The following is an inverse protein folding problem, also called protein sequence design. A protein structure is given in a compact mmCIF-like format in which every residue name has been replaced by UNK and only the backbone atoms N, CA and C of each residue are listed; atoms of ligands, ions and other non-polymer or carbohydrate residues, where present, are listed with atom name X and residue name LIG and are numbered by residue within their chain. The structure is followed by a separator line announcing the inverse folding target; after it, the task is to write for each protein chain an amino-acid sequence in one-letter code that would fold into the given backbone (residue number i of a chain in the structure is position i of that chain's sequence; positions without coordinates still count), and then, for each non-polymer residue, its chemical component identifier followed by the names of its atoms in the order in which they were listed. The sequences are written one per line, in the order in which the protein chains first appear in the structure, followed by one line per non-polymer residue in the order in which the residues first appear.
data_IF_986565948674
#
_entry.id   IF_986565948674
#
_cell.length_a   1.000
_cell.length_b   1.000
_cell.length_c   1.000
_cell.angle_alpha   90.00
_cell.angle_beta   90.00
_cell.angle_gamma   90.00
#
_symmetry.space_group_name_H-M   'P 1'
#
loop_
_entity.id
_entity.type
_entity.pdbx_description
1 polymer ?
#
# COMPACT_ATOMS: atom_id res chain seq x y z
N UNK A 1 -39.62 -5.42 -74.78
CA UNK A 1 -39.98 -3.81 -73.90
C UNK A 1 -40.32 -4.87 -72.60
N UNK A 2 -39.45 -5.40 -71.69
CA UNK A 2 -39.49 -5.27 -70.37
C UNK A 2 -38.23 -5.33 -69.52
N UNK A 3 -37.68 -4.57 -68.85
CA UNK A 3 -36.40 -5.25 -67.89
C UNK A 3 -36.91 -5.94 -66.75
N UNK A 4 -35.70 -6.76 -66.00
CA UNK A 4 -36.09 -7.30 -64.74
C UNK A 4 -34.29 -7.73 -64.83
N UNK A 5 -33.24 -7.38 -63.84
CA UNK A 5 -33.12 -6.66 -62.52
C UNK A 5 -32.31 -7.08 -61.54
N UNK A 6 -31.49 -7.44 -61.32
CA UNK A 6 -30.61 -8.83 -60.45
C UNK A 6 -30.37 -7.94 -59.29
N UNK A 7 -31.08 -8.73 -58.24
CA UNK A 7 -31.06 -8.06 -56.60
C UNK A 7 -30.00 -8.63 -56.05
N UNK A 8 -29.19 -8.35 -55.70
CA UNK A 8 -27.91 -8.45 -54.85
C UNK A 8 -28.42 -9.32 -53.41
N UNK A 9 -28.00 -9.93 -52.89
CA UNK A 9 -28.23 -10.42 -51.80
C UNK A 9 -27.17 -9.88 -50.76
N UNK A 10 -27.96 -8.93 -49.33
CA UNK A 10 -27.17 -8.64 -48.49
C UNK A 10 -27.22 -9.65 -47.79
N UNK A 11 -25.41 -9.91 -47.28
CA UNK A 11 -24.94 -10.98 -46.19
C UNK A 11 -24.91 -10.39 -44.84
N UNK A 12 -25.98 -10.17 -44.44
CA UNK A 12 -25.66 -9.59 -42.82
C UNK A 12 -24.60 -10.55 -42.17
N UNK A 13 -23.59 -9.63 -42.02
CA UNK A 13 -22.05 -9.72 -41.27
C UNK A 13 -22.56 -10.11 -39.91
N UNK A 14 -23.19 -11.14 -38.86
CA UNK A 14 -23.07 -10.98 -37.37
C UNK A 14 -21.50 -10.77 -36.84
N UNK A 15 -21.08 -9.77 -36.35
CA UNK A 15 -20.12 -10.08 -35.60
C UNK A 15 -20.03 -10.35 -34.28
N UNK A 16 -19.75 -11.53 -33.65
CA UNK A 16 -19.98 -11.32 -32.49
C UNK A 16 -18.66 -10.99 -31.41
N UNK A 17 -19.33 -10.15 -30.69
CA UNK A 17 -18.24 -9.63 -29.81
C UNK A 17 -17.80 -10.66 -28.91
N UNK A 18 -16.69 -11.19 -28.94
CA UNK A 18 -15.83 -11.80 -27.94
C UNK A 18 -15.86 -10.79 -26.76
N UNK A 19 -16.30 -10.45 -26.01
CA UNK A 19 -16.00 -10.04 -24.50
C UNK A 19 -15.12 -11.12 -23.87
N UNK A 20 -13.89 -10.96 -24.20
CA UNK A 20 -12.83 -11.29 -23.37
C UNK A 20 -13.11 -11.02 -22.00
N UNK A 21 -14.05 -12.01 -21.19
CA UNK A 21 -13.84 -11.61 -19.62
C UNK A 21 -12.79 -11.74 -19.09
N UNK A 22 -12.03 -10.53 -17.97
CA UNK A 22 -10.82 -11.15 -17.55
C UNK A 22 -10.92 -12.27 -16.66
N UNK A 23 -10.68 -13.23 -16.87
CA UNK A 23 -10.89 -14.44 -15.53
C UNK A 23 -10.13 -13.67 -14.54
N UNK A 24 -11.15 -13.00 -13.51
CA UNK A 24 -10.39 -12.58 -12.62
C UNK A 24 -9.56 -13.95 -11.54
N UNK A 25 -8.68 -13.72 -11.07
CA UNK A 25 -8.03 -15.56 -10.41
C UNK A 25 -8.42 -15.33 -9.36
N UNK A 26 -9.10 -16.87 -9.50
CA UNK A 26 -10.03 -16.82 -7.99
C UNK A 26 -8.83 -17.81 -7.31
N UNK A 27 -8.81 -17.43 -6.30
CA UNK A 27 -7.99 -18.15 -4.83
C UNK A 27 -8.39 -18.62 -3.64
N UNK A 28 -7.86 -19.81 -3.73
CA UNK A 28 -8.00 -21.07 -2.51
C UNK A 28 -8.09 -19.98 -1.60
N UNK A 29 -9.36 -20.43 -0.54
CA UNK A 29 -9.37 -19.37 0.34
C UNK A 29 -10.62 -20.20 1.76
N UNK A 30 -10.79 -19.74 3.12
CA UNK A 30 -11.76 -19.91 4.14
C UNK A 30 -12.37 -19.41 4.24
N UNK A 31 -13.85 -18.72 4.32
CA UNK A 31 -14.29 -17.79 4.85
C UNK A 31 -15.46 -18.41 5.99
N UNK A 32 -15.28 -17.15 6.84
CA UNK A 32 -16.20 -17.82 8.19
C UNK A 32 -17.16 -17.22 7.99
N UNK A 33 -18.54 -17.20 7.77
CA UNK A 33 -19.50 -16.63 8.02
C UNK A 33 -19.98 -16.40 9.49
N UNK A 34 -20.41 -14.48 9.38
CA UNK A 34 -20.54 -13.92 10.75
C UNK A 34 -21.84 -14.38 11.44
N UNK A 35 -22.19 -14.63 13.09
CA UNK A 35 -22.95 -14.94 13.19
C UNK A 35 -23.36 -16.47 13.34
N UNK A 36 -22.99 -17.59 12.32
CA UNK A 36 -23.27 -18.72 12.42
C UNK A 36 -21.63 -19.35 12.29
N UNK A 37 -20.36 -18.91 12.70
CA UNK A 37 -19.26 -19.57 12.19
C UNK A 37 -19.41 -20.76 10.89
N UNK A 38 -20.57 -20.35 10.71
CA UNK A 38 -19.85 -21.81 8.96
C UNK A 38 -18.88 -21.33 8.43
N UNK A 39 -17.81 -22.23 8.05
CA UNK A 39 -16.59 -22.41 6.87
C UNK A 39 -16.79 -22.94 5.94
N UNK A 40 -16.96 -21.91 4.81
CA UNK A 40 -16.92 -22.26 3.33
C UNK A 40 -15.43 -22.15 2.62
N UNK A 41 -15.24 -23.22 2.19
CA UNK A 41 -13.88 -23.54 1.86
C UNK A 41 -13.88 -24.00 0.27
N UNK A 42 -13.30 -22.80 -0.58
CA UNK A 42 -13.50 -22.93 -1.91
C UNK A 42 -12.46 -21.58 -2.60
N UNK A 43 -12.91 -22.00 -3.95
CA UNK A 43 -12.63 -20.41 -4.73
C UNK A 43 -12.96 -19.14 -4.72
N UNK A 44 -12.45 -18.07 -4.11
CA UNK A 44 -12.99 -16.83 -3.65
C UNK A 44 -12.38 -15.80 -4.73
N UNK A 45 -12.98 -15.03 -5.04
CA UNK A 45 -12.58 -13.85 -5.94
C UNK A 45 -13.71 -12.58 -4.50
N UNK A 46 -12.90 -11.09 -4.84
CA UNK A 46 -13.99 -9.72 -4.82
C UNK A 46 -14.33 -9.12 -5.98
N UNK A 47 -15.84 -9.04 -5.92
CA UNK A 47 -16.53 -8.41 -7.08
C UNK A 47 -16.81 -7.08 -7.03
N UNK A 48 -15.55 -6.58 -7.86
CA UNK A 48 -15.69 -5.05 -7.39
C UNK A 48 -16.46 -4.35 -7.48
N UNK A 49 -17.70 -4.57 -9.24
CA UNK A 49 -18.96 -4.20 -9.13
C UNK A 49 -20.05 -4.19 -7.75
N UNK A 50 -20.03 -5.00 -7.74
CA UNK A 50 -21.58 -5.42 -6.50
C UNK A 50 -20.29 -5.08 -4.96
N UNK A 51 -19.19 -5.19 -4.76
CA UNK A 51 -18.93 -5.28 -3.66
C UNK A 51 -19.20 -6.22 -2.92
N UNK A 52 -18.79 -7.16 -3.42
CA UNK A 52 -19.43 -9.09 -2.70
C UNK A 52 -18.27 -9.88 -2.64
N UNK A 53 -18.11 -10.67 -1.81
CA UNK A 53 -17.29 -12.05 -2.05
C UNK A 53 -18.17 -13.18 -3.27
N UNK A 54 -17.32 -13.69 -4.30
CA UNK A 54 -18.16 -14.81 -4.66
C UNK A 54 -16.72 -15.88 -4.19
N UNK A 55 -17.91 -17.16 -3.66
CA UNK A 55 -17.35 -18.36 -2.95
C UNK A 55 -17.51 -19.63 -3.97
N UNK A 56 -16.97 -20.47 -4.63
CA UNK A 56 -17.24 -21.51 -4.94
C UNK A 56 -16.59 -22.58 -4.07
N UNK A 57 -17.66 -23.06 -3.30
CA UNK A 57 -17.44 -23.99 -2.13
C UNK A 57 -16.64 -25.62 -3.15
N UNK A 58 -15.69 -26.23 -2.55
CA UNK A 58 -15.58 -27.40 -2.81
C UNK A 58 -16.37 -28.25 -2.39
N UNK A 59 -16.49 -29.04 -4.22
CA UNK A 59 -17.98 -30.28 -4.21
C UNK A 59 -19.40 -29.73 -3.91
N UNK A 60 -19.45 -28.47 -4.22
CA UNK A 60 -20.70 -27.90 -4.21
C UNK A 60 -20.73 -26.88 -5.64
N UNK A 61 -22.00 -27.31 -6.83
CA UNK A 61 -22.13 -26.25 -8.10
C UNK A 61 -22.34 -25.27 -7.69
N UNK A 62 -23.07 -24.39 -6.54
CA UNK A 62 -23.25 -23.36 -6.16
C UNK A 62 -22.17 -22.34 -5.80
N UNK A 63 -22.24 -21.37 -6.46
CA UNK A 63 -21.64 -20.10 -6.13
C UNK A 63 -22.30 -19.12 -5.16
N UNK A 64 -21.77 -18.77 -4.05
CA UNK A 64 -22.25 -18.10 -2.72
C UNK A 64 -21.46 -16.48 -3.05
N UNK A 65 -22.80 -15.33 -2.99
CA UNK A 65 -22.43 -14.00 -3.04
C UNK A 65 -22.57 -13.92 -1.75
N UNK A 66 -21.64 -13.29 -0.70
CA UNK A 66 -21.48 -12.76 0.48
C UNK A 66 -20.86 -11.34 0.61
N UNK A 67 -22.07 -10.69 1.11
CA UNK A 67 -21.81 -9.29 1.87
C UNK A 67 -20.70 -9.02 2.38
N UNK A 68 -19.59 -7.85 2.33
CA UNK A 68 -18.41 -7.94 3.51
C UNK A 68 -19.19 -8.26 5.10
N UNK A 69 -19.95 -7.61 5.33
CA UNK A 69 -20.92 -7.85 6.72
C UNK A 69 -20.81 -9.30 7.35
N UNK A 70 -21.93 -10.28 6.16
CA UNK A 70 -21.31 -11.92 6.47
C UNK A 70 -20.61 -12.54 7.21
N UNK A 71 -19.23 -11.90 6.45
CA UNK A 71 -17.74 -12.85 6.58
C UNK A 71 -17.09 -11.93 7.75
N UNK A 72 -16.84 -12.92 8.86
CA UNK A 72 -16.18 -12.55 9.85
C UNK A 72 -14.56 -12.68 9.55
N UNK A 73 -14.06 -13.49 8.87
CA UNK A 73 -12.70 -14.47 8.70
C UNK A 73 -12.71 -14.62 7.37
N UNK A 74 -11.54 -14.32 6.68
CA UNK A 74 -11.08 -14.38 5.44
C UNK A 74 -9.17 -15.19 5.36
N UNK A 75 -9.77 -16.48 5.41
CA UNK A 75 -7.86 -16.87 5.36
C UNK A 75 -7.72 -17.31 3.76
N UNK A 76 -6.64 -16.73 3.24
CA UNK A 76 -5.72 -17.24 2.05
C UNK A 76 -4.39 -17.39 2.16
N UNK A 77 -4.39 -18.54 1.44
CA UNK A 77 -3.10 -18.66 1.32
C UNK A 77 -1.95 -17.75 0.93
N UNK A 78 -1.21 -17.28 1.86
CA UNK A 78 0.08 -16.52 0.81
C UNK A 78 0.59 -17.03 -0.79
N UNK A 79 0.94 -15.99 -1.15
CA UNK A 79 1.34 -16.14 -3.19
C UNK A 79 2.79 -16.41 -2.61
N UNK A 80 2.94 -17.76 -3.40
CA UNK A 80 4.13 -18.21 -3.42
C UNK A 80 5.70 -17.47 -3.71
N UNK A 81 5.44 -16.28 -4.60
CA UNK A 81 6.05 -15.31 -5.60
C UNK A 81 6.34 -14.19 -4.13
N UNK A 82 5.24 -13.72 -3.42
CA UNK A 82 5.38 -12.98 -2.68
C UNK A 82 6.86 -12.08 -1.75
N UNK A 83 6.97 -13.26 -1.29
CA UNK A 83 8.39 -13.06 -0.51
C UNK A 83 9.79 -12.65 -1.33
N UNK A 84 9.40 -13.22 -2.31
CA UNK A 84 10.61 -13.12 -3.39
C UNK A 84 10.22 -11.79 -4.15
N UNK A 85 9.29 -11.54 -4.18
CA UNK A 85 9.13 -10.14 -4.80
C UNK A 85 9.40 -8.99 -4.06
N UNK A 86 8.95 -9.15 -2.65
CA UNK A 86 9.47 -8.36 -1.51
C UNK A 86 11.15 -8.12 -1.46
N UNK A 87 11.69 -9.65 -1.13
CA UNK A 87 13.00 -9.37 -1.26
C UNK A 87 14.05 -8.52 -2.69
N UNK A 88 13.19 -8.40 -3.68
CA UNK A 88 13.99 -7.94 -4.54
C UNK A 88 13.88 -6.18 -4.96
N UNK A 89 12.20 -5.72 -4.32
CA UNK A 89 11.83 -4.35 -3.89
C UNK A 89 12.64 -3.88 -2.77
N UNK A 90 13.37 -4.66 -1.97
CA UNK A 90 14.35 -4.31 -1.00
C UNK A 90 15.83 -4.21 -1.60
N UNK A 91 16.05 -5.36 -2.12
CA UNK A 91 17.42 -5.30 -3.07
C UNK A 91 17.42 -4.45 -4.06
N UNK A 92 16.34 -3.47 -4.09
CA UNK A 92 16.63 -2.03 -5.44
C UNK A 92 16.28 -2.46 -6.56
N UNK A 93 16.00 -4.21 -7.09
CA UNK A 93 15.53 -4.56 -8.35
C UNK A 93 13.95 -4.83 -8.77
N UNK A 94 13.57 -3.11 -8.24
CA UNK A 94 12.37 -2.89 -8.74
C UNK A 94 11.51 -3.33 -9.88
N UNK A 95 12.34 -3.52 -11.22
CA UNK A 95 12.10 -3.89 -12.50
C UNK A 95 11.34 -5.34 -12.58
N UNK A 96 12.41 -6.14 -11.82
CA UNK A 96 11.59 -7.69 -11.39
C UNK A 96 10.81 -7.84 -10.53
N UNK A 97 10.29 -7.32 -9.74
CA UNK A 97 9.25 -7.03 -8.47
C UNK A 97 7.84 -6.75 -8.58
N UNK A 98 7.98 -5.27 -9.80
CA UNK A 98 7.04 -4.22 -10.10
C UNK A 98 5.83 -5.52 -10.84
N UNK A 99 6.04 -6.26 -11.85
CA UNK A 99 5.08 -7.39 -12.58
C UNK A 99 4.41 -8.22 -11.37
N UNK A 100 4.96 -9.09 -10.57
CA UNK A 100 4.83 -9.57 -9.94
C UNK A 100 3.62 -9.40 -8.67
N UNK A 101 4.03 -7.89 -8.09
CA UNK A 101 3.46 -7.36 -7.28
C UNK A 101 2.12 -6.54 -7.78
N UNK A 102 2.20 -6.42 -8.97
CA UNK A 102 1.14 -5.36 -10.07
C UNK A 102 0.02 -6.85 -10.07
N UNK A 103 0.39 -8.19 -10.23
CA UNK A 103 -0.53 -9.50 -10.51
C UNK A 103 -0.84 -10.15 -9.02
N UNK A 104 -0.12 -9.79 -7.93
CA UNK A 104 -0.62 -10.30 -6.16
C UNK A 104 -1.57 -9.42 -6.40
N UNK A 105 -1.50 -7.43 -6.22
CA UNK A 105 -2.15 -7.05 -5.55
C UNK A 105 -3.48 -7.24 -6.85
N UNK A 106 -3.81 -7.63 -7.85
CA UNK A 106 -4.77 -7.74 -8.47
C UNK A 106 -5.33 -8.81 -7.96
N UNK A 107 -4.76 -10.12 -8.04
CA UNK A 107 -5.55 -11.60 -8.10
C UNK A 107 -5.79 -11.72 -6.30
N UNK A 108 -5.00 -11.10 -5.12
CA UNK A 108 -5.71 -10.49 -4.03
C UNK A 108 -6.41 -9.54 -3.42
N UNK A 109 -7.25 -8.92 -4.66
CA UNK A 109 -8.05 -8.04 -4.12
C UNK A 109 -8.89 -8.19 -2.66
N UNK A 110 -8.65 -7.04 -1.73
CA UNK A 110 -9.50 -7.61 -1.16
C UNK A 110 -9.49 -9.00 0.30
N UNK A 111 -8.57 -9.70 -0.58
CA UNK A 111 -7.90 -11.00 -0.11
C UNK A 111 -6.52 -11.08 0.87
N UNK A 112 -6.59 -9.59 2.07
CA UNK A 112 -5.15 -9.69 3.00
C UNK A 112 -4.09 -9.22 2.10
N UNK A 113 -3.39 -10.40 1.09
CA UNK A 113 -2.23 -10.10 0.83
C UNK A 113 -2.11 -8.64 -0.84
N UNK A 114 -3.44 -8.14 -1.20
CA UNK A 114 -3.32 -6.95 -1.87
C UNK A 114 -2.60 -5.46 -0.71
N UNK A 115 -3.40 -5.54 0.07
CA UNK A 115 -2.27 -4.32 0.72
C UNK A 115 -0.94 -4.76 0.61
N UNK A 116 -0.25 -5.74 1.47
CA UNK A 116 1.04 -5.97 1.37
C UNK A 116 1.59 -5.51 -0.13
N UNK A 117 1.19 -6.34 -1.18
CA UNK A 117 1.60 -6.36 -2.31
C UNK A 117 1.88 -4.68 -3.03
N UNK A 118 0.53 -3.97 -2.43
CA UNK A 118 0.43 -2.71 -2.94
C UNK A 118 1.91 -2.15 -2.27
N UNK A 119 1.59 -2.10 -1.02
CA UNK A 119 2.68 -1.22 -0.14
C UNK A 119 4.11 -1.59 -0.51
N UNK A 120 4.63 -2.42 -1.35
CA UNK A 120 5.76 -3.03 -2.01
C UNK A 120 6.01 -2.46 -3.16
N UNK A 121 4.60 -2.25 -3.58
CA UNK A 121 4.43 -1.90 -5.40
C UNK A 121 4.49 -0.67 -5.12
N UNK A 122 3.63 0.64 -4.76
CA UNK A 122 4.35 1.52 -4.13
C UNK A 122 5.79 2.01 -3.72
N UNK A 123 6.16 1.43 -3.01
CA UNK A 123 7.92 1.86 -2.73
C UNK A 123 8.95 1.48 -3.88
N UNK A 124 8.28 0.41 -4.86
CA UNK A 124 9.19 0.67 -6.26
C UNK A 124 8.60 1.41 -6.68
N UNK A 125 7.38 2.23 -6.92
CA UNK A 125 7.21 3.42 -8.00
C UNK A 125 7.97 4.42 -7.15
N UNK A 126 7.78 4.88 -5.94
CA UNK A 126 8.53 5.72 -5.18
C UNK A 126 10.30 6.31 -5.54
N UNK A 127 10.65 4.65 -5.22
CA UNK A 127 11.98 4.76 -5.54
C UNK A 127 12.57 4.51 -7.49
N UNK A 128 11.66 4.70 -8.00
CA UNK A 128 11.78 4.83 -9.51
C UNK A 128 11.25 5.78 -9.99
N UNK A 129 10.94 6.84 -9.35
CA UNK A 129 11.05 8.35 -9.42
C UNK A 129 9.35 8.42 -9.90
N UNK A 130 8.41 7.67 -9.79
CA UNK A 130 7.04 7.83 -10.19
C UNK A 130 6.15 7.68 -9.14
N UNK A 131 5.93 8.91 -8.40
CA UNK A 131 5.09 8.96 -7.23
C UNK A 131 4.19 9.40 -7.32
N UNK A 132 3.13 9.62 -8.58
CA UNK A 132 1.96 9.32 -9.11
C UNK A 132 1.37 8.42 -9.24
N UNK A 133 2.02 7.46 -9.84
CA UNK A 133 1.43 5.82 -9.76
C UNK A 133 1.58 5.51 -8.24
N UNK A 134 2.81 5.40 -7.78
CA UNK A 134 2.07 5.21 -6.15
C UNK A 134 1.05 5.73 -5.69
N UNK A 135 0.58 6.97 -5.66
CA UNK A 135 -0.66 7.66 -5.29
C UNK A 135 -1.95 6.90 -6.00
N UNK A 136 -2.05 6.72 -7.00
CA UNK A 136 -3.33 6.89 -7.74
C UNK A 136 -3.41 5.36 -7.26
N UNK A 137 -2.15 4.25 -7.40
CA UNK A 137 -2.18 2.32 -6.85
C UNK A 137 -2.93 2.63 -5.61
N UNK A 138 -2.36 3.53 -4.84
CA UNK A 138 -2.76 3.31 -3.20
C UNK A 138 -3.83 3.88 -2.80
N UNK A 139 -4.96 4.77 -3.77
CA UNK A 139 -6.20 5.37 -4.08
C UNK A 139 -6.91 4.39 -4.42
N UNK A 140 -6.79 3.15 -5.66
CA UNK A 140 -7.58 2.57 -5.51
C UNK A 140 -7.70 1.31 -4.25
N UNK A 141 -6.78 0.55 -3.67
CA UNK A 141 -6.52 -0.02 -2.53
C UNK A 141 -7.09 0.68 -1.75
N UNK A 142 -6.81 1.93 -0.71
CA UNK A 142 -7.82 2.45 0.12
C UNK A 142 -9.26 2.49 -0.25
N UNK A 143 -9.31 3.06 -1.48
CA UNK A 143 -11.28 3.08 -1.60
C UNK A 143 -11.71 1.65 -1.87
N UNK A 144 -11.29 0.80 -2.32
CA UNK A 144 -11.76 -0.92 -1.97
C UNK A 144 -11.56 -0.83 -0.75
N UNK A 145 -10.58 -0.82 0.09
CA UNK A 145 -10.24 -1.88 1.13
C UNK A 145 -9.83 -0.52 2.17
N UNK A 146 -10.76 0.25 2.95
CA UNK A 146 -10.35 1.53 4.03
C UNK A 146 -9.23 0.90 4.89
N UNK A 147 -9.64 -0.06 5.68
CA UNK A 147 -9.00 -0.96 6.73
C UNK A 147 -7.46 -0.81 6.32
N UNK A 148 -7.15 -0.83 4.95
CA UNK A 148 -5.79 -0.82 4.29
C UNK A 148 -4.57 0.47 5.09
N UNK A 149 -5.26 1.12 5.32
CA UNK A 149 -4.68 2.73 5.95
C UNK A 149 -4.75 2.41 7.56
N UNK A 150 -4.72 1.23 8.12
CA UNK A 150 -4.53 1.34 9.44
C UNK A 150 -3.34 0.30 9.31
N UNK A 151 -2.66 -0.15 8.30
CA UNK A 151 -1.36 -1.05 8.33
C UNK A 151 -0.21 -0.05 7.99
N UNK A 152 0.79 0.50 9.20
CA UNK A 152 1.54 1.39 9.57
C UNK A 152 2.15 1.25 8.16
N UNK A 153 2.95 0.14 7.79
CA UNK A 153 3.99 0.23 6.48
C UNK A 153 3.01 0.55 4.79
N UNK A 154 1.60 0.00 4.93
CA UNK A 154 1.10 0.70 3.29
C UNK A 154 1.00 2.22 3.70
N UNK A 155 0.36 2.58 5.15
CA UNK A 155 -0.54 3.91 5.02
C UNK A 155 1.29 4.93 5.19
N UNK A 156 2.14 4.87 5.74
CA UNK A 156 3.07 5.13 5.27
C UNK A 156 4.26 5.56 4.62
N UNK A 157 3.96 4.32 3.20
CA UNK A 157 4.26 4.65 1.68
C UNK A 157 3.31 5.35 0.87
N UNK A 158 2.19 5.58 1.70
CA UNK A 158 1.02 5.66 0.50
C UNK A 158 1.20 7.31 0.90
N UNK A 159 1.25 8.37 2.33
CA UNK A 159 1.59 9.17 2.81
C UNK A 159 2.75 9.82 2.01
N UNK A 160 4.25 8.95 2.13
CA UNK A 160 5.20 9.08 1.21
C UNK A 160 4.93 10.01 -0.10
N UNK A 161 3.93 9.09 -1.24
CA UNK A 161 3.49 9.61 -2.14
C UNK A 161 2.85 10.91 -1.89
N UNK A 162 1.78 11.01 -1.30
CA UNK A 162 1.43 12.48 -1.34
C UNK A 162 2.02 13.32 -1.28
N UNK A 163 2.96 12.90 -0.31
CA UNK A 163 4.10 14.15 0.27
C UNK A 163 4.84 14.47 -0.93
N UNK A 164 5.54 13.41 -1.81
CA UNK A 164 6.35 13.93 -3.01
C UNK A 164 5.75 14.21 -4.21
N UNK A 165 3.97 14.27 -4.54
CA UNK A 165 3.09 14.70 -5.12
C UNK A 165 2.58 16.03 -4.67
N UNK A 166 2.77 16.67 -3.45
CA UNK A 166 2.55 17.82 -2.81
C UNK A 166 0.96 17.98 -2.53
N UNK A 167 0.61 16.79 -2.10
CA UNK A 167 -1.35 17.06 -1.65
C UNK A 167 -1.26 16.83 -0.62
N UNK A 168 -0.95 18.35 0.05
CA UNK A 168 -0.63 18.69 1.90
C UNK A 168 -1.92 18.24 2.30
N UNK A 169 -3.31 18.91 1.51
CA UNK A 169 -4.39 18.79 2.44
C UNK A 169 -5.33 17.85 2.26
N UNK A 170 -4.44 16.29 1.67
CA UNK A 170 -5.32 14.94 1.62
C UNK A 170 -4.31 14.27 2.79
N UNK A 171 -2.90 15.09 2.65
CA UNK A 171 -2.55 13.99 3.64
C UNK A 171 -2.11 14.43 4.95
N UNK A 172 -2.77 15.90 5.50
CA UNK A 172 -2.98 16.57 6.89
C UNK A 172 -3.69 15.48 7.33
N UNK A 173 -5.38 15.80 6.85
CA UNK A 173 -6.15 15.36 7.08
C UNK A 173 -6.13 13.83 7.17
N UNK A 174 -5.45 12.93 7.13
CA UNK A 174 -4.76 11.60 7.32
C UNK A 174 -3.69 11.69 8.32
N UNK A 175 -2.97 12.44 8.18
CA UNK A 175 -2.28 12.57 9.05
C UNK A 175 -2.93 12.57 10.35
N UNK A 176 -3.71 13.54 10.51
CA UNK A 176 -4.76 14.39 11.74
C UNK A 176 -5.20 12.72 12.76
N UNK A 177 -6.35 12.39 11.37
CA UNK A 177 -7.05 11.11 11.88
C UNK A 177 -6.14 9.83 12.65
N UNK A 178 -4.58 9.39 11.93
CA UNK A 178 -3.94 8.20 12.51
C UNK A 178 -3.24 8.80 14.06
N UNK A 179 -3.11 10.26 14.24
CA UNK A 179 -2.06 10.85 15.05
C UNK A 179 -2.74 10.27 16.36
N UNK A 180 -4.63 10.89 16.38
CA UNK A 180 -5.86 10.62 16.96
C UNK A 180 -6.33 9.15 17.38
N UNK A 181 -6.05 8.02 16.26
CA UNK A 181 -6.64 6.70 16.23
C UNK A 181 -5.74 6.21 17.71
N UNK A 182 -6.03 4.94 17.53
CA UNK A 182 -5.56 3.99 18.64
C UNK A 182 -4.51 3.53 18.61
N UNK A 183 -4.05 3.41 17.25
CA UNK A 183 -2.83 2.57 17.06
C UNK A 183 -1.49 3.97 17.41
N UNK A 184 -0.47 3.34 17.89
CA UNK A 184 0.35 3.72 18.63
C UNK A 184 1.74 4.04 17.32
N UNK A 185 1.79 2.83 16.61
CA UNK A 185 2.27 2.71 15.64
C UNK A 185 1.85 3.43 14.31
N UNK A 186 0.66 3.71 14.23
CA UNK A 186 0.36 4.50 13.28
C UNK A 186 0.86 5.95 13.07
N UNK A 187 0.40 6.41 14.47
CA UNK A 187 0.46 7.86 15.15
C UNK A 187 1.66 7.66 14.92
N UNK A 188 2.92 6.89 15.19
CA UNK A 188 4.11 7.56 15.52
C UNK A 188 4.73 7.48 14.34
N UNK A 189 4.41 7.11 12.47
CA UNK A 189 4.31 7.05 11.13
C UNK A 189 3.99 8.40 10.77
N UNK A 190 2.49 8.74 11.34
CA UNK A 190 2.13 9.78 11.07
C UNK A 190 2.92 11.43 11.52
N UNK A 191 3.22 11.13 12.95
CA UNK A 191 4.17 12.27 14.01
C UNK A 191 5.05 12.36 12.93
N UNK A 192 6.03 11.44 12.38
CA UNK A 192 7.21 11.54 11.90
C UNK A 192 6.91 12.04 10.34
N UNK A 193 5.74 11.56 9.00
CA UNK A 193 5.42 12.82 8.29
C UNK A 193 4.90 14.00 8.17
N UNK A 194 4.37 14.43 9.34
CA UNK A 194 4.08 15.56 9.65
C UNK A 194 5.40 16.85 9.55
N UNK A 195 6.36 16.09 10.29
CA UNK A 195 7.89 17.02 10.62
C UNK A 195 8.31 16.64 8.73
N UNK A 196 7.99 15.73 7.91
CA UNK A 196 8.44 15.54 6.38
C UNK A 196 7.64 17.36 6.19
N UNK A 197 6.35 17.10 6.19
CA UNK A 197 5.37 18.21 5.25
C UNK A 197 6.52 19.59 5.86
N UNK A 198 6.55 19.97 7.43
CA UNK A 198 7.08 21.09 7.79
C UNK A 198 8.41 21.51 6.76
N UNK A 199 9.27 20.44 6.67
CA UNK A 199 10.73 20.70 6.44
C UNK A 199 10.54 20.77 4.69
N UNK A 200 9.18 20.55 4.57
CA UNK A 200 9.41 20.72 2.45
C UNK A 200 8.89 22.03 2.58
N UNK A 201 8.02 22.68 3.55
CA UNK A 201 8.11 24.09 3.49
C UNK A 201 9.18 25.01 3.73
N UNK A 202 10.20 24.39 4.06
CA UNK A 202 11.09 25.34 4.51
C UNK A 202 11.19 25.59 6.22
N UNK A 203 10.34 25.40 7.08
CA UNK A 203 10.00 25.31 8.55
C UNK A 203 10.91 24.47 8.91
N UNK A 204 12.21 24.40 9.54
CA UNK A 204 12.59 23.26 9.84
C UNK A 204 12.54 23.56 11.19
N UNK A 205 12.64 24.37 12.36
CA UNK A 205 11.95 24.55 13.74
C UNK A 205 10.59 23.64 13.81
N UNK A 206 9.33 23.63 13.08
CA UNK A 206 8.54 22.81 12.98
C UNK A 206 8.84 21.37 12.78
N UNK A 207 9.71 21.16 11.70
CA UNK A 207 10.06 19.44 10.85
C UNK A 207 10.51 19.29 12.54
N UNK A 208 11.81 19.62 12.97
CA UNK A 208 12.36 19.13 14.40
C UNK A 208 11.60 19.07 15.45
N UNK A 209 10.73 20.27 15.80
CA UNK A 209 10.15 20.19 17.39
C UNK A 209 8.47 19.42 16.99
N UNK A 210 8.00 19.51 16.15
CA UNK A 210 6.24 19.19 16.27
C UNK A 210 6.77 17.94 15.12
N UNK A 211 8.01 17.23 14.67
CA UNK A 211 7.71 16.06 13.86
C UNK A 211 8.92 15.45 14.42
N UNK A 212 9.98 15.23 13.77
CA UNK A 212 11.57 14.38 13.95
C UNK A 212 11.71 14.14 15.48
N UNK A 213 11.85 15.21 16.77
CA UNK A 213 12.14 15.04 17.87
C UNK A 213 11.17 14.51 19.01
N UNK A 214 9.60 14.95 18.49
CA UNK A 214 8.51 14.62 18.97
C UNK A 214 8.03 13.24 18.69
N UNK A 215 9.03 12.81 17.64
CA UNK A 215 8.43 11.19 17.31
C UNK A 215 9.57 10.36 18.13
N UNK A 216 10.89 10.99 18.17
CA UNK A 216 11.80 10.30 18.96
C UNK A 216 11.74 10.02 20.46
N UNK A 217 11.36 11.28 20.73
CA UNK A 217 11.08 11.16 22.57
C UNK A 217 10.04 10.49 22.74
N UNK A 218 8.69 10.74 22.30
CA UNK A 218 7.21 10.04 22.69
C UNK A 218 7.24 8.44 22.56
N UNK A 219 8.02 8.15 20.82
CA UNK A 219 7.74 6.83 20.28
C UNK A 219 8.78 5.76 20.78
N UNK A 220 9.34 6.25 21.42
CA UNK A 220 10.64 5.47 21.80
C UNK A 220 10.64 3.83 21.84
N UNK A 221 9.24 3.12 21.98
CA UNK A 221 8.63 1.76 21.75
C UNK A 221 8.81 1.16 20.54
N UNK A 222 8.27 2.44 19.48
CA UNK A 222 8.01 1.86 18.16
C UNK A 222 9.59 2.31 17.52
N UNK A 223 9.50 0.78 17.42
CA UNK A 223 11.67 0.20 16.66
C UNK A 223 11.50 0.55 15.26
N UNK A 224 10.55 0.46 14.75
CA UNK A 224 10.33 0.85 12.97
C UNK A 224 10.39 1.74 12.53
N UNK A 225 10.05 2.92 13.63
CA UNK A 225 9.96 4.59 13.35
C UNK A 225 11.04 5.07 13.57
N UNK A 226 12.09 4.85 14.56
CA UNK A 226 12.64 5.64 15.36
C UNK A 226 14.16 5.82 14.21
N UNK A 227 14.20 4.81 13.87
CA UNK A 227 15.79 5.10 12.98
C UNK A 227 15.42 6.04 11.64
N UNK A 228 14.38 6.20 10.89
CA UNK A 228 13.84 7.06 10.09
C UNK A 228 13.79 8.87 11.13
N UNK A 229 13.26 8.67 12.44
CA UNK A 229 13.21 9.92 13.04
C UNK A 229 14.27 10.48 13.91
N UNK A 230 15.29 9.32 13.96
CA UNK A 230 16.35 10.10 14.64
C UNK A 230 17.69 10.83 13.26
N UNK A 231 17.42 9.46 12.10
CA UNK A 231 18.23 10.20 10.81
C UNK A 231 17.95 11.52 10.58
N UNK A 232 16.52 11.79 10.16
CA UNK A 232 15.79 12.91 9.63
C UNK A 232 16.00 14.43 10.91
N UNK A 233 16.17 13.62 12.40
CA UNK A 233 16.47 14.86 12.82
C UNK A 233 18.20 15.13 12.95
N UNK A 234 18.95 14.32 12.81
CA UNK A 234 20.25 14.90 12.80
C UNK A 234 20.78 16.00 11.22
N UNK A 235 19.71 15.23 10.24
CA UNK A 235 19.47 16.32 9.03
C UNK A 235 19.18 17.57 9.08
N UNK A 236 18.17 17.50 9.91
CA UNK A 236 17.45 19.18 9.78
C UNK A 236 18.49 19.86 11.13
N UNK A 237 18.85 19.12 11.91
CA UNK A 237 19.76 19.74 13.22
C UNK A 237 21.60 20.55 11.85
N UNK A 238 21.91 19.57 11.30
CA UNK A 238 22.84 20.10 10.07
C UNK A 238 22.05 21.45 9.36
N UNK A 239 21.40 20.96 8.99
CA UNK A 239 20.81 22.05 7.78
C UNK A 239 20.63 23.53 9.00
N UNK A 240 20.29 23.36 9.67
CA UNK A 240 20.26 24.30 11.12
C UNK A 240 21.45 25.15 11.44
N UNK A 241 23.00 24.36 11.26
CA UNK A 241 24.31 24.34 12.07
C UNK A 241 24.35 24.10 13.40
N UNK A 242 23.71 23.13 13.70
CA UNK A 242 23.81 22.76 15.53
C UNK A 242 24.46 20.94 15.22
N UNK A 243 25.28 21.55 14.91
CA UNK A 243 26.40 20.07 14.39
C UNK A 243 26.59 19.23 15.74
N UNK A 244 26.18 19.72 16.83
CA UNK A 244 26.72 18.66 17.93
C UNK A 244 25.25 17.87 18.33
N UNK A 245 24.14 18.42 18.31
CA UNK A 245 23.11 18.05 18.31
C UNK A 245 22.64 16.65 16.97
N UNK A 246 23.08 17.23 15.79
CA UNK A 246 23.17 16.42 14.73
C UNK A 246 23.99 14.63 15.10
N UNK A 247 25.41 15.43 15.77
CA UNK A 247 26.23 14.35 15.87
C UNK A 247 25.48 13.26 16.91
N UNK A 248 24.80 13.94 17.84
CA UNK A 248 23.85 13.14 19.14
C UNK A 248 23.04 12.34 18.59
N UNK A 249 22.26 13.17 17.44
CA UNK A 249 21.05 11.79 16.98
C UNK A 249 21.50 10.46 16.03
N UNK A 250 23.06 10.65 15.54
CA UNK A 250 23.99 10.27 14.52
C UNK A 250 24.31 8.69 15.54
N UNK A 251 24.80 9.11 16.85
CA UNK A 251 25.16 8.43 17.57
C UNK A 251 24.16 7.55 18.26
N UNK A 252 23.36 7.89 18.71
CA UNK A 252 22.10 7.13 18.81
C UNK A 252 21.41 6.41 17.54
N UNK A 253 21.49 6.43 16.74
CA UNK A 253 21.06 6.15 15.76
C UNK A 253 21.95 4.81 15.41
N UNK A 254 23.14 5.00 15.29
CA UNK A 254 24.21 4.13 15.01
C UNK A 254 24.29 2.69 16.31
N UNK A 255 24.39 3.44 17.25
CA UNK A 255 24.29 2.41 18.84
C UNK A 255 23.10 1.75 18.47
N UNK A 256 21.78 2.71 18.75
CA UNK A 256 20.49 1.77 18.88
C UNK A 256 20.73 0.72 17.42
N UNK A 257 20.33 1.17 16.62
CA UNK A 257 19.73 0.86 15.05
C UNK A 257 21.16 0.42 14.16
N UNK A 258 22.15 -0.30 14.58
CA UNK A 258 22.94 -0.06 13.45
C UNK A 258 22.75 -0.91 11.93
N UNK A 259 21.97 -1.79 12.15
CA UNK A 259 21.49 -2.37 10.10
C UNK A 259 20.44 -2.06 9.91
N UNK A 260 20.19 -0.65 10.58
CA UNK A 260 18.99 0.04 9.90
C UNK A 260 19.16 0.46 8.70
N UNK A 261 18.31 1.02 7.39
CA UNK A 261 18.85 1.26 5.95
C UNK A 261 19.01 2.95 6.42
N UNK A 262 19.06 3.72 7.45
CA UNK A 262 19.13 5.03 8.26
C UNK A 262 20.91 5.12 8.80
N UNK A 263 20.91 3.92 9.28
CA UNK A 263 22.55 3.76 10.27
C UNK A 263 23.24 3.73 9.24
N UNK A 264 23.00 2.84 7.38
CA UNK A 264 23.78 2.72 6.37
C UNK A 264 23.83 3.82 5.80
N UNK A 265 23.00 5.00 5.82
CA UNK A 265 22.80 6.38 5.00
C UNK A 265 23.97 7.36 5.96
N UNK A 266 24.42 7.04 7.21
CA UNK A 266 24.90 7.63 7.94
C UNK A 266 26.62 7.44 7.84
N UNK A 267 26.61 6.03 7.59
CA UNK A 267 27.94 5.73 7.42
C UNK A 267 28.25 5.71 5.61
N UNK A 268 27.32 6.27 4.98
CA UNK A 268 28.42 5.76 3.74
C UNK A 268 27.91 7.90 3.47
N UNK A 269 27.93 8.55 4.41
CA UNK A 269 27.71 10.19 4.01
C UNK A 269 26.62 10.47 3.48
N UNK A 270 25.34 9.84 3.26
CA UNK A 270 24.52 9.85 1.99
C UNK A 270 23.68 11.00 3.08
#
# INVERSE_FOLDING_TARGET
MRMTGKRIGLTTLLVALLVAGTTDAAVKAVITKTGTGQKLTGKVKWLATTKKYSIMPEGSPVEYKLDPSDVADIRVAKPAELDAAVKQVVAGRYASALPVLEKIMKDYTMLQYDVVAAQYLAQAYLKTKDPRKAVSMCDRVAGSNPQALENPGFAGIYWQGLLETEQYMKLDKALAVAIKGESRELAAVAQLRRGDIAKQKGNLDDALIDGYLRTVIFFQGIKTVQPEALYKAAKCFEEKGQHSYAEKMRKELLSSYPQSEYAQKVKSGA
#
